data_IF_494752430287
#
_entry.id   IF_494752430287
#
_cell.length_a   1.000
_cell.length_b   1.000
_cell.length_c   1.000
_cell.angle_alpha   90.00
_cell.angle_beta   90.00
_cell.angle_gamma   90.00
#
_symmetry.space_group_name_H-M   'P 1'
#
loop_
_entity.id
_entity.type
_entity.pdbx_description
1 polymer ?
#
# COMPACT_ATOMS: atom_id res chain seq x y z
N UNK A 1 15.77 10.07 -15.22
CA UNK A 1 15.60 7.94 -15.11
C UNK A 1 13.87 8.44 -14.08
N UNK A 2 12.78 8.11 -15.15
CA UNK A 2 11.20 8.22 -14.74
C UNK A 2 10.91 7.06 -13.60
N UNK A 3 11.39 5.89 -12.78
CA UNK A 3 10.96 5.01 -13.03
C UNK A 3 11.31 5.38 -11.13
N UNK A 4 9.55 5.87 -10.33
CA UNK A 4 9.65 5.61 -8.56
C UNK A 4 8.96 4.51 -8.95
N UNK A 5 9.68 2.70 -9.35
CA UNK A 5 9.25 1.80 -9.13
C UNK A 5 9.37 1.13 -7.73
N UNK A 6 8.85 0.88 -7.17
CA UNK A 6 8.78 -0.08 -6.39
C UNK A 6 8.64 -1.61 -6.51
N UNK A 7 8.91 -2.60 -5.92
CA UNK A 7 9.01 -4.23 -6.50
C UNK A 7 7.82 -4.32 -5.17
N UNK A 8 6.85 -4.91 -6.11
CA UNK A 8 5.52 -5.75 -5.69
C UNK A 8 5.40 -6.72 -4.88
N UNK A 9 6.51 -7.40 -4.68
CA UNK A 9 6.55 -8.28 -3.32
C UNK A 9 7.23 -8.02 -2.14
N UNK A 10 6.61 -6.79 -1.48
CA UNK A 10 7.61 -6.38 -0.48
C UNK A 10 7.95 -7.48 0.59
N UNK A 11 6.24 -7.84 1.01
CA UNK A 11 6.22 -8.96 2.23
C UNK A 11 7.56 -10.40 1.82
N UNK A 12 7.88 -10.97 0.36
CA UNK A 12 8.79 -11.97 0.05
C UNK A 12 9.86 -11.40 1.35
N UNK A 13 10.36 -10.05 1.07
CA UNK A 13 11.85 -9.39 1.66
C UNK A 13 11.34 -10.08 3.07
N UNK A 14 10.33 -10.54 3.39
CA UNK A 14 10.19 -11.26 4.97
C UNK A 14 10.93 -12.34 5.19
N UNK A 15 11.03 -13.15 4.19
CA UNK A 15 11.87 -14.61 4.21
C UNK A 15 12.96 -14.25 4.19
N UNK A 16 13.67 -13.41 2.34
CA UNK A 16 14.87 -13.32 1.79
C UNK A 16 15.17 -12.29 2.82
N UNK A 17 14.56 -11.31 3.53
CA UNK A 17 15.53 -10.46 4.47
C UNK A 17 16.17 -11.38 5.88
N UNK A 18 15.88 -12.81 6.13
CA UNK A 18 16.37 -13.33 6.48
C UNK A 18 17.58 -14.44 6.33
N UNK A 19 17.90 -14.31 5.00
CA UNK A 19 18.92 -15.18 3.98
C UNK A 19 20.35 -14.92 5.13
N UNK A 20 21.06 -15.23 4.82
CA UNK A 20 22.92 -15.14 5.34
C UNK A 20 23.02 -13.17 4.54
N UNK A 21 24.31 -12.39 5.26
CA UNK A 21 24.10 -11.11 5.11
C UNK A 21 24.38 -10.93 3.52
N UNK A 22 25.14 -11.90 3.38
CA UNK A 22 26.31 -12.12 2.03
C UNK A 22 24.46 -11.50 0.62
N UNK A 23 23.61 -12.46 1.15
CA UNK A 23 22.83 -13.02 0.05
C UNK A 23 21.44 -11.63 0.04
N UNK A 24 21.42 -10.91 1.23
CA UNK A 24 20.41 -9.80 1.36
C UNK A 24 21.05 -8.86 0.73
N UNK A 25 22.82 -8.44 0.80
CA UNK A 25 23.70 -7.28 0.28
C UNK A 25 23.71 -7.44 -1.46
N UNK A 26 23.48 -8.70 -2.09
CA UNK A 26 23.80 -8.65 -3.02
C UNK A 26 22.40 -8.32 -3.85
N UNK A 27 21.14 -9.00 -3.24
CA UNK A 27 19.82 -8.80 -3.75
C UNK A 27 19.76 -7.16 -3.55
N UNK A 28 20.20 -6.44 -2.51
CA UNK A 28 19.93 -5.31 -2.10
C UNK A 28 20.61 -4.44 -3.44
N UNK A 29 22.11 -4.71 -3.58
CA UNK A 29 22.67 -4.69 -4.77
C UNK A 29 22.09 -4.43 -6.00
N UNK A 30 21.43 -5.47 -6.34
CA UNK A 30 21.02 -5.68 -7.94
C UNK A 30 19.66 -4.62 -7.46
N UNK A 31 18.53 -4.44 -6.74
CA UNK A 31 17.29 -3.27 -6.37
C UNK A 31 17.72 -2.31 -6.33
N UNK A 32 18.86 -1.59 -5.71
CA UNK A 32 19.17 -0.57 -5.37
C UNK A 32 19.88 0.19 -5.61
N UNK A 33 21.32 -0.52 -6.39
CA UNK A 33 22.26 -0.01 -6.32
C UNK A 33 22.51 0.87 -7.89
N UNK A 34 22.77 2.25 -7.76
CA UNK A 34 23.01 3.30 -9.00
C UNK A 34 24.57 3.12 -9.75
N UNK A 35 25.43 2.49 -8.73
CA UNK A 35 26.90 2.38 -9.01
C UNK A 35 26.88 1.35 -10.42
N UNK A 36 28.30 1.49 -10.85
CA UNK A 36 28.97 0.57 -12.24
C UNK A 36 29.32 -0.28 -11.75
N UNK A 37 29.68 -1.32 -12.17
CA UNK A 37 31.24 -2.16 -12.09
C UNK A 37 32.44 -1.74 -12.69
N UNK A 38 33.06 -2.54 -12.26
CA UNK A 38 34.48 -2.21 -13.34
C UNK A 38 34.85 -2.03 -14.54
N UNK A 39 33.65 -2.85 -15.24
CA UNK A 39 33.28 -2.46 -16.57
C UNK A 39 32.29 -1.53 -17.15
N UNK A 40 31.97 -0.62 -16.63
CA UNK A 40 30.93 0.52 -16.58
C UNK A 40 29.68 -0.08 -17.13
N UNK A 41 29.32 -1.43 -16.49
CA UNK A 41 27.74 -1.79 -16.33
C UNK A 41 27.27 -1.39 -14.94
N UNK A 42 26.15 -1.56 -15.31
CA UNK A 42 25.52 -1.13 -14.05
C UNK A 42 25.20 -2.14 -13.13
N UNK A 43 25.52 -2.23 -11.34
CA UNK A 43 25.84 -3.17 -10.51
C UNK A 43 24.21 -4.00 -10.48
N UNK A 44 22.68 -2.78 -10.71
CA UNK A 44 21.91 -2.61 -10.27
C UNK A 44 20.69 -1.96 -10.88
N UNK A 45 19.21 -2.39 -10.69
CA UNK A 45 18.39 -1.59 -11.79
C UNK A 45 17.87 0.04 -11.07
N UNK A 46 18.64 0.63 -9.85
CA UNK A 46 18.56 1.86 -9.05
C UNK A 46 17.11 2.24 -8.85
N UNK A 47 16.18 1.09 -8.01
CA UNK A 47 15.16 1.62 -7.36
C UNK A 47 15.21 2.86 -6.25
N UNK A 48 14.47 4.00 -6.44
CA UNK A 48 14.54 5.33 -5.77
C UNK A 48 13.59 5.37 -4.97
N UNK A 49 12.20 5.09 -5.23
CA UNK A 49 11.32 4.49 -3.80
C UNK A 49 11.40 3.13 -3.66
N UNK A 50 11.14 2.32 -2.31
CA UNK A 50 10.80 1.14 -1.91
C UNK A 50 9.58 1.63 -0.66
N UNK A 51 8.46 0.29 -0.63
CA UNK A 51 7.58 -0.08 -0.54
C UNK A 51 7.56 -1.31 0.34
N UNK A 52 6.48 -1.21 1.79
CA UNK A 52 6.95 -1.92 2.70
C UNK A 52 5.66 -2.41 3.11
N UNK A 53 4.60 -3.18 3.00
CA UNK A 53 3.42 -4.08 3.72
C UNK A 53 3.79 -3.95 5.01
N UNK A 54 2.81 -3.29 5.46
CA UNK A 54 2.14 -2.85 6.90
C UNK A 54 1.59 -4.61 7.47
N UNK A 55 1.38 -4.99 6.67
CA UNK A 55 0.38 -6.77 6.78
C UNK A 55 -0.83 -6.23 7.95
N UNK A 56 -1.33 -7.70 7.94
CA UNK A 56 -2.62 -7.92 8.43
C UNK A 56 -2.86 -8.67 9.58
N UNK A 57 -1.78 -9.39 9.76
CA UNK A 57 -1.84 -10.88 10.84
C UNK A 57 -2.47 -12.44 10.19
N UNK A 58 -2.22 -12.40 8.66
CA UNK A 58 -2.64 -13.99 8.39
C UNK A 58 -1.52 -14.37 8.60
N UNK A 59 -0.07 -14.30 8.85
CA UNK A 59 1.04 -15.39 9.37
C UNK A 59 0.74 -15.76 10.79
N UNK A 60 -0.01 -14.81 12.23
CA UNK A 60 -0.26 -15.36 12.90
C UNK A 60 -1.65 -16.14 12.73
N UNK A 61 -2.67 -16.27 12.47
CA UNK A 61 -3.36 -16.65 11.57
C UNK A 61 -3.12 -17.99 11.34
N UNK A 62 -1.99 -18.35 10.78
CA UNK A 62 -1.49 -19.77 10.03
C UNK A 62 -2.24 -20.35 8.91
N UNK A 63 -2.59 -21.74 8.99
CA UNK A 63 -3.85 -22.42 8.38
C UNK A 63 -5.21 -21.39 8.46
N UNK A 64 -5.66 -20.94 9.34
CA UNK A 64 -7.05 -20.38 9.64
C UNK A 64 -7.18 -19.12 9.07
N UNK A 65 -5.96 -18.56 8.48
CA UNK A 65 -6.23 -16.99 7.28
C UNK A 65 -6.86 -17.85 6.16
N UNK A 66 -7.09 -18.99 5.97
CA UNK A 66 -6.89 -19.71 4.72
C UNK A 66 -6.62 -19.63 3.21
N UNK A 67 -5.12 -18.61 3.76
CA UNK A 67 -4.17 -18.45 2.74
C UNK A 67 -3.22 -19.76 2.63
N UNK A 68 -3.19 -20.16 1.69
CA UNK A 68 -2.48 -21.81 1.32
C UNK A 68 -0.85 -21.74 1.80
N UNK A 69 -0.04 -20.83 0.92
CA UNK A 69 0.72 -20.75 1.05
C UNK A 69 1.67 -19.53 1.71
N UNK A 70 2.65 -20.00 3.10
CA UNK A 70 3.19 -19.46 3.93
C UNK A 70 3.80 -18.16 3.40
N UNK A 71 4.48 -18.04 2.42
CA UNK A 71 5.12 -16.90 1.79
C UNK A 71 4.09 -15.96 0.74
N UNK A 72 2.32 -15.96 1.19
CA UNK A 72 1.44 -15.21 0.83
C UNK A 72 0.96 -14.85 2.19
N UNK A 73 1.37 -15.08 3.63
CA UNK A 73 0.82 -14.34 4.49
C UNK A 73 1.95 -13.05 5.17
N UNK A 74 1.17 -12.57 5.87
CA UNK A 74 1.85 -11.40 6.06
C UNK A 74 1.59 -11.71 8.24
N UNK A 75 3.19 -10.79 8.66
CA UNK A 75 2.77 -10.67 10.10
C UNK A 75 2.30 -9.14 10.08
N UNK A 76 1.34 -9.07 11.65
CA UNK A 76 1.03 -7.67 12.15
C UNK A 76 1.91 -7.24 12.96
N UNK A 77 2.03 -6.04 13.21
CA UNK A 77 2.78 -5.13 14.53
C UNK A 77 1.77 -5.45 15.63
N UNK A 78 0.23 -5.27 15.55
CA UNK A 78 -0.80 -5.27 15.94
C UNK A 78 -0.99 -6.45 17.13
N UNK A 79 -0.91 -6.93 18.25
CA UNK A 79 -1.35 -7.91 18.98
C UNK A 79 -2.97 -8.18 19.13
N UNK A 80 -3.37 -8.99 19.83
CA UNK A 80 -4.70 -9.06 20.36
C UNK A 80 -5.31 -7.88 21.18
N UNK A 81 -4.17 -7.70 22.05
CA UNK A 81 -4.26 -7.27 22.95
C UNK A 81 -4.62 -5.93 23.20
N UNK A 82 -4.22 -5.12 22.08
CA UNK A 82 -4.11 -3.87 21.20
C UNK A 82 -2.47 -3.23 21.51
N UNK A 83 -1.55 -4.17 21.98
CA UNK A 83 -0.01 -3.80 22.36
C UNK A 83 0.37 -3.90 21.03
N UNK A 84 1.66 -3.63 20.42
CA UNK A 84 3.03 -3.79 19.51
C UNK A 84 3.98 -4.50 19.81
N UNK A 85 4.19 -5.54 18.70
CA UNK A 85 5.43 -6.28 18.60
C UNK A 85 6.09 -6.03 17.75
N UNK A 86 7.42 -4.98 17.96
CA UNK A 86 8.48 -4.34 16.89
C UNK A 86 9.60 -5.58 16.85
N UNK A 87 9.56 -6.83 17.12
CA UNK A 87 10.40 -7.60 17.00
C UNK A 87 9.41 -8.78 15.52
N UNK A 88 8.48 -7.70 14.78
CA UNK A 88 8.05 -8.63 14.03
C UNK A 88 8.68 -8.28 12.40
N UNK A 89 8.53 -8.21 11.52
CA UNK A 89 8.21 -7.99 10.03
C UNK A 89 10.01 -7.44 9.52
N UNK A 90 10.86 -8.60 10.68
CA UNK A 90 12.05 -8.43 10.85
C UNK A 90 12.83 -8.33 9.31
N UNK A 91 12.68 -9.74 8.37
CA UNK A 91 12.81 -9.24 6.95
C UNK A 91 12.83 -8.21 5.90
N UNK A 92 11.70 -7.75 6.14
CA UNK A 92 11.07 -6.21 5.39
C UNK A 92 11.92 -5.21 6.21
N UNK A 93 11.68 -5.45 7.14
CA UNK A 93 12.87 -4.08 7.72
C UNK A 93 14.23 -4.18 8.16
N UNK A 94 14.79 -5.45 7.37
CA UNK A 94 15.88 -5.21 6.83
C UNK A 94 16.21 -4.58 5.64
N UNK A 95 15.30 -5.45 4.93
CA UNK A 95 15.56 -4.17 3.33
C UNK A 95 15.10 -2.89 3.29
N UNK A 96 14.37 -2.47 4.14
CA UNK A 96 14.26 -1.09 4.42
C UNK A 96 16.13 -0.08 4.78
N UNK A 97 16.51 -0.94 5.61
CA UNK A 97 17.85 -0.71 5.92
C UNK A 97 19.00 -0.77 4.73
N UNK A 98 18.68 -1.56 4.40
CA UNK A 98 19.99 -1.74 2.82
C UNK A 98 19.07 -0.91 2.10
N UNK A 99 18.07 -0.75 1.59
CA UNK A 99 17.58 0.58 0.80
C UNK A 99 17.93 2.12 0.85
N UNK A 100 17.76 1.95 2.30
CA UNK A 100 18.52 3.33 2.96
C UNK A 100 20.04 3.44 2.52
N UNK A 101 20.95 2.89 2.72
CA UNK A 101 21.82 2.73 2.71
C UNK A 101 22.41 2.29 1.05
N UNK A 102 21.98 2.36 0.61
CA UNK A 102 22.09 2.45 -1.13
C UNK A 102 21.61 3.69 -1.68
N UNK A 103 21.17 4.60 -0.64
CA UNK A 103 20.66 6.06 -1.32
C UNK A 103 18.98 6.08 -1.57
N UNK A 104 18.49 5.04 -1.37
CA UNK A 104 16.92 4.95 -1.21
C UNK A 104 16.34 5.97 -0.30
N UNK A 105 15.71 6.91 -0.94
CA UNK A 105 14.99 8.23 0.24
C UNK A 105 13.85 8.14 -0.23
N UNK A 106 13.26 7.40 -0.62
CA UNK A 106 11.14 7.07 -0.90
C UNK A 106 10.88 5.66 -0.42
N UNK A 107 10.16 6.43 0.84
CA UNK A 107 10.01 4.73 1.49
C UNK A 107 7.81 5.33 1.63
N UNK A 108 7.24 4.29 0.97
CA UNK A 108 5.99 4.05 0.61
C UNK A 108 5.48 2.95 2.24
N UNK A 109 4.59 3.11 2.93
CA UNK A 109 4.04 1.69 3.67
C UNK A 109 2.55 1.77 2.61
N UNK A 110 2.31 0.53 2.53
CA UNK A 110 0.59 -0.10 2.04
C UNK A 110 0.44 -1.20 3.29
N UNK A 111 -1.35 -0.94 2.71
CA UNK A 111 -2.17 -2.62 3.50
C UNK A 111 -3.00 -2.93 2.26
N UNK A 112 -2.67 -4.16 2.73
CA UNK A 112 -3.48 -4.82 1.73
C UNK A 112 -4.59 -5.43 2.27
N UNK A 113 -4.81 -4.95 3.52
CA UNK A 113 -6.42 -5.54 4.30
C UNK A 113 -5.88 -5.06 6.05
N UNK A 114 -6.97 -4.84 6.85
CA UNK A 114 -6.80 -4.08 8.07
C UNK A 114 -6.51 -5.24 8.70
N UNK A 115 -5.68 -4.65 9.85
CA UNK A 115 -5.94 -6.25 11.12
C UNK A 115 -7.02 -6.64 11.54
N UNK A 116 -6.39 -8.07 10.89
CA UNK A 116 -7.56 -9.55 11.26
C UNK A 116 -8.27 -8.87 12.12
N UNK A 117 -8.01 -8.40 13.46
CA UNK A 117 -8.90 -8.00 14.70
C UNK A 117 -9.51 -6.86 14.83
N UNK A 118 -9.35 -6.08 13.37
CA UNK A 118 -10.56 -5.09 13.39
C UNK A 118 -11.39 -5.67 11.89
N UNK A 119 -11.08 -6.28 11.28
CA UNK A 119 -12.25 -7.39 10.09
C UNK A 119 -13.60 -7.65 10.55
N UNK A 120 -14.48 -7.44 9.99
CA UNK A 120 -15.59 -8.01 10.28
C UNK A 120 -15.56 -9.60 10.24
N UNK A 121 -15.21 -10.67 9.42
CA UNK A 121 -14.94 -11.71 9.02
C UNK A 121 -13.83 -12.82 10.06
N UNK A 122 -13.11 -11.80 10.78
CA UNK A 122 -11.82 -11.88 11.29
C UNK A 122 -10.73 -12.33 10.30
N UNK A 123 -10.61 -12.23 9.13
CA UNK A 123 -9.67 -12.40 8.65
C UNK A 123 -8.81 -11.55 7.33
N UNK A 124 -7.79 -11.55 7.32
CA UNK A 124 -6.62 -10.43 6.23
C UNK A 124 -7.48 -10.64 4.99
N UNK A 125 -8.76 -11.47 4.42
CA UNK A 125 -9.11 -11.80 3.14
C UNK A 125 -10.47 -11.06 2.70
N UNK A 126 -11.29 -11.00 1.90
CA UNK A 126 -12.30 -10.53 2.07
C UNK A 126 -13.19 -11.57 1.36
N UNK A 127 -13.04 -12.99 1.90
CA UNK A 127 -13.97 -14.17 2.02
C UNK A 127 -15.38 -13.85 2.30
N UNK A 128 -16.16 -14.51 1.48
CA UNK A 128 -17.81 -14.89 1.54
C UNK A 128 -18.37 -13.20 1.82
N UNK A 129 -17.64 -12.28 1.28
CA UNK A 129 -18.33 -10.92 1.51
C UNK A 129 -18.45 -10.13 0.32
N UNK A 130 -19.21 -8.89 0.21
CA UNK A 130 -19.44 -8.24 -0.92
C UNK A 130 -18.10 -6.96 -1.36
N UNK A 131 -18.61 -5.87 -1.91
CA UNK A 131 -17.30 -4.81 -2.41
C UNK A 131 -17.17 -3.95 -1.76
N UNK A 132 -17.77 -4.33 -0.01
CA UNK A 132 -17.59 -3.38 1.04
C UNK A 132 -16.39 -3.53 1.53
N UNK A 133 -15.93 -2.07 2.25
CA UNK A 133 -14.88 -2.79 3.79
C UNK A 133 -14.51 -3.66 4.09
N UNK A 134 -13.67 -4.83 4.59
CA UNK A 134 -13.92 -5.52 5.52
C UNK A 134 -13.59 -5.47 7.12
N UNK A 135 -13.89 -3.80 6.81
CA UNK A 135 -13.72 -2.95 7.87
C UNK A 135 -14.80 -3.45 9.32
N UNK A 136 -14.85 -3.39 10.33
CA UNK A 136 -15.60 -3.12 11.40
C UNK A 136 -16.22 -1.77 11.23
N UNK A 137 -17.14 -1.34 11.74
CA UNK A 137 -17.66 -0.10 11.52
C UNK A 137 -17.33 1.08 12.49
N UNK A 138 -17.15 0.24 14.11
CA UNK A 138 -16.37 1.01 15.22
C UNK A 138 -14.97 0.67 15.28
N UNK A 139 -14.43 0.00 14.38
CA UNK A 139 -12.82 -0.11 14.08
C UNK A 139 -12.07 0.99 13.12
N UNK A 140 -12.80 1.98 12.44
CA UNK A 140 -12.34 2.98 11.57
C UNK A 140 -10.87 3.58 12.35
N UNK A 141 -11.69 4.38 13.59
CA UNK A 141 -10.75 5.58 14.11
C UNK A 141 -9.32 4.46 14.53
N UNK A 142 -9.58 3.23 15.23
CA UNK A 142 -8.19 2.04 15.85
C UNK A 142 -7.87 2.03 14.85
N UNK A 143 -8.07 1.86 13.25
CA UNK A 143 -7.45 1.49 12.05
C UNK A 143 -6.51 2.66 11.16
N UNK A 144 -7.41 3.60 11.61
CA UNK A 144 -6.21 5.03 11.37
C UNK A 144 -5.44 5.08 12.35
N UNK A 145 -5.16 5.28 13.55
CA UNK A 145 -4.81 5.12 14.96
C UNK A 145 -3.18 4.21 14.49
N UNK A 146 -3.85 2.99 14.31
CA UNK A 146 -2.88 1.97 14.05
C UNK A 146 -2.14 1.95 12.76
N UNK A 147 -2.48 2.76 11.59
CA UNK A 147 -1.53 3.47 10.69
C UNK A 147 -0.39 4.13 10.99
N UNK A 148 -0.80 5.25 11.57
CA UNK A 148 0.04 6.24 13.08
C UNK A 148 0.76 6.06 13.21
N UNK A 149 0.43 4.69 14.13
CA UNK A 149 1.45 4.35 14.68
C UNK A 149 2.44 3.57 14.55
N UNK A 150 2.26 2.57 13.40
CA UNK A 150 3.44 1.88 12.70
C UNK A 150 3.81 2.75 11.93
N UNK A 151 3.80 3.88 11.30
CA UNK A 151 4.72 4.95 10.46
C UNK A 151 5.73 5.56 11.78
N UNK A 152 5.22 5.96 12.83
CA UNK A 152 5.76 6.29 14.15
C UNK A 152 6.77 5.28 14.37
N UNK A 153 6.74 4.30 14.70
CA UNK A 153 6.80 2.55 15.42
C UNK A 153 8.15 2.73 14.45
N UNK A 154 8.33 2.37 13.52
CA UNK A 154 9.31 1.93 12.02
C UNK A 154 9.91 3.33 12.41
N UNK A 155 10.26 4.27 12.53
CA UNK A 155 10.61 5.53 12.46
C UNK A 155 11.43 5.62 13.68
N UNK A 156 10.75 5.15 14.77
CA UNK A 156 11.58 5.18 16.34
C UNK A 156 12.64 3.54 16.30
N UNK A 157 12.02 3.02 15.71
CA UNK A 157 13.16 1.69 15.85
C UNK A 157 14.09 1.36 15.07
N UNK A 158 13.56 1.97 13.62
CA UNK A 158 14.69 1.78 12.66
C UNK A 158 15.70 2.67 11.75
N UNK A 159 14.51 3.72 12.25
CA UNK A 159 15.16 4.90 11.89
C UNK A 159 14.91 5.39 10.46
N UNK A 160 13.29 4.70 9.90
CA UNK A 160 13.27 4.87 8.29
C UNK A 160 12.16 5.56 8.75
N UNK A 161 11.62 6.73 8.27
CA UNK A 161 10.90 7.62 7.66
C UNK A 161 9.76 7.42 6.72
N UNK A 162 8.75 7.08 6.31
CA UNK A 162 7.50 6.80 5.59
C UNK A 162 7.61 8.40 5.06
N UNK A 163 7.87 8.70 3.96
CA UNK A 163 7.25 9.91 3.04
C UNK A 163 6.07 9.52 2.73
N UNK A 164 5.28 8.12 2.50
CA UNK A 164 3.98 7.77 1.95
C UNK A 164 3.45 7.02 2.80
N UNK A 165 2.58 6.89 3.03
CA UNK A 165 1.38 5.44 3.60
C UNK A 165 -0.17 5.80 2.69
N UNK A 166 0.24 4.55 2.52
CA UNK A 166 -1.21 3.94 1.15
C UNK A 166 -2.32 2.90 2.18
N UNK A 167 -3.52 3.25 2.68
CA UNK A 167 -4.22 2.49 3.55
C UNK A 167 -5.08 1.57 2.81
N UNK A 168 -5.07 1.82 1.47
CA UNK A 168 -5.87 0.29 0.85
C UNK A 168 -5.11 0.38 -0.41
N UNK A 169 -4.33 -1.09 -0.99
CA UNK A 169 -4.27 -1.41 -1.71
C UNK A 169 -5.06 -2.28 -2.41
N UNK A 170 -5.27 -1.68 -4.08
CA UNK A 170 -6.46 -2.33 -5.13
C UNK A 170 -7.94 -2.37 -4.23
N UNK A 171 -8.47 -1.13 -4.04
CA UNK A 171 -9.92 -1.31 -3.05
C UNK A 171 -10.52 -1.97 -4.40
N UNK A 172 -10.33 -1.55 -5.85
CA UNK A 172 -11.20 -1.83 -6.25
C UNK A 172 -11.28 -3.53 -6.62
N UNK A 173 -10.47 -3.67 -6.55
CA UNK A 173 -10.82 -5.74 -6.24
C UNK A 173 -11.93 -6.46 -5.24
N UNK A 174 -12.76 -7.21 -5.76
CA UNK A 174 -13.15 -7.80 -4.48
C UNK A 174 -12.72 -8.55 -3.37
N UNK A 175 -11.94 -9.21 -3.87
CA UNK A 175 -10.51 -9.81 -2.99
C UNK A 175 -11.47 -11.10 -2.21
N UNK A 176 -12.92 -11.52 -2.70
CA UNK A 176 -13.53 -12.51 -1.92
C UNK A 176 -13.84 -14.04 -2.19
N UNK A 177 -12.77 -14.29 -2.85
CA UNK A 177 -11.91 -15.24 -3.06
C UNK A 177 -11.88 -16.44 -2.24
N UNK A 178 -12.96 -18.21 -2.07
CA UNK A 178 -12.50 -19.04 -1.80
C UNK A 178 -11.34 -19.69 -2.52
N UNK A 179 -10.86 -20.25 -0.97
CA UNK A 179 -8.87 -19.92 -1.03
C UNK A 179 -8.50 -19.11 -1.43
N UNK A 180 -8.38 -17.63 -0.37
CA UNK A 180 -7.89 -16.75 -0.88
C UNK A 180 -5.98 -17.00 -1.19
N UNK A 181 -5.55 -16.18 -2.08
CA UNK A 181 -4.07 -15.98 -2.72
C UNK A 181 -3.09 -15.71 -1.70
N UNK A 182 -3.72 -14.37 -0.82
CA UNK A 182 -3.08 -12.98 -0.39
C UNK A 182 -3.79 -12.38 0.55
N UNK A 183 -3.51 -11.39 1.57
CA UNK A 183 -4.38 -10.75 2.01
C UNK A 183 -4.69 -9.56 1.09
N UNK A 184 -6.34 -9.08 1.28
CA UNK A 184 -6.86 -8.18 0.47
C UNK A 184 -7.96 -7.51 0.96
N UNK A 185 -8.45 -6.17 0.61
CA UNK A 185 -9.71 -5.35 0.98
C UNK A 185 -10.41 -4.67 0.00
N UNK A 186 -11.11 -4.72 0.28
CA UNK A 186 -12.06 -3.96 -1.20
C UNK A 186 -12.58 -2.70 -0.14
N UNK A 187 -12.79 -1.82 -0.69
CA UNK A 187 -13.05 -0.33 -0.04
C UNK A 187 -13.80 0.85 -1.16
N UNK A 188 -15.39 1.03 -0.73
CA UNK A 188 -15.53 1.96 -1.60
C UNK A 188 -15.15 3.29 -1.46
N UNK A 189 -15.46 4.72 -2.47
CA UNK A 189 -14.82 5.59 -2.05
C UNK A 189 -15.07 6.30 -0.85
N UNK A 190 -16.17 6.20 -0.14
CA UNK A 190 -16.81 6.78 0.89
C UNK A 190 -15.79 6.30 2.54
N UNK A 191 -15.68 4.82 2.03
CA UNK A 191 -14.99 4.42 3.24
C UNK A 191 -13.37 4.80 3.08
N UNK A 192 -13.17 4.72 1.91
CA UNK A 192 -11.34 5.12 1.73
C UNK A 192 -10.94 6.86 1.90
N UNK A 193 -12.36 7.74 1.70
CA UNK A 193 -12.39 8.81 1.88
C UNK A 193 -12.62 8.97 3.51
N UNK A 194 -13.34 8.60 4.24
CA UNK A 194 -13.44 8.38 5.66
C UNK A 194 -12.21 7.68 6.56
N UNK A 195 -11.50 7.24 6.08
CA UNK A 195 -10.31 6.48 6.93
C UNK A 195 -9.24 7.18 6.55
N UNK A 196 -9.11 7.98 5.26
CA UNK A 196 -8.09 8.72 4.73
C UNK A 196 -8.22 10.57 5.72
N UNK A 197 -9.18 10.69 6.14
CA UNK A 197 -9.64 11.78 6.89
C UNK A 197 -9.51 11.71 8.47
N UNK A 198 -9.91 10.25 8.94
CA UNK A 198 -9.19 10.12 10.23
C UNK A 198 -7.90 9.88 10.65
N UNK A 199 -7.30 9.11 9.73
CA UNK A 199 -5.89 9.01 8.94
C UNK A 199 -4.92 10.74 9.02
N UNK A 200 -5.77 11.87 8.28
CA UNK A 200 -4.89 13.01 8.73
C UNK A 200 -4.46 13.61 9.84
N UNK A 201 -6.15 13.12 10.24
CA UNK A 201 -6.48 13.77 11.61
C UNK A 201 -5.31 13.62 12.70
N UNK A 202 -5.23 12.07 13.15
CA UNK A 202 -4.22 11.45 13.41
C UNK A 202 -2.66 12.27 13.51
N UNK A 203 -1.84 11.89 12.04
CA UNK A 203 -0.94 13.08 11.62
C UNK A 203 -1.28 14.46 12.38
N UNK A 204 -1.92 15.43 11.79
CA UNK A 204 -1.94 16.90 12.84
C UNK A 204 -1.85 16.71 13.82
N UNK A 205 -2.70 15.90 14.28
CA UNK A 205 -2.56 15.55 15.81
C UNK A 205 -1.31 15.46 16.71
N UNK A 206 -0.46 14.72 15.60
CA UNK A 206 1.16 14.04 16.16
C UNK A 206 2.31 14.97 15.54
N UNK A 207 1.98 15.91 14.63
CA UNK A 207 2.90 16.56 14.10
C UNK A 207 3.69 15.96 13.06
N UNK A 208 2.74 15.21 12.46
CA UNK A 208 3.50 14.10 11.11
C UNK A 208 3.30 14.92 9.87
N UNK A 209 4.27 14.31 8.91
CA UNK A 209 4.47 15.22 8.22
C UNK A 209 4.54 14.05 6.76
N UNK A 210 4.63 12.59 6.78
CA UNK A 210 3.93 11.55 6.09
C UNK A 210 2.84 12.01 5.45
N UNK A 211 2.78 11.50 3.98
CA UNK A 211 1.93 12.02 3.20
C UNK A 211 1.13 11.01 2.66
N UNK A 212 -0.26 11.07 2.58
CA UNK A 212 -1.46 10.01 2.61
C UNK A 212 -1.53 9.80 1.44
N UNK A 213 -1.25 8.56 0.67
CA UNK A 213 -1.79 8.37 -1.04
C UNK A 213 -3.43 7.78 -0.55
N UNK A 214 -3.91 8.34 -1.27
CA UNK A 214 -5.66 8.38 -0.74
C UNK A 214 -6.17 6.28 -1.18
N UNK A 215 -5.39 6.02 -2.16
CA UNK A 215 -5.38 4.02 -2.35
C UNK A 215 -4.13 4.33 -3.68
N UNK A 216 -4.32 2.68 -4.03
CA UNK A 216 -3.39 1.74 -5.05
C UNK A 216 -4.50 1.57 -5.71
N UNK A 217 -4.88 1.99 -6.89
CA UNK A 217 -5.63 0.88 -7.98
C UNK A 217 -4.85 0.02 -8.68
N UNK A 218 -5.80 -0.79 -8.62
CA UNK A 218 -5.31 -2.24 -9.10
C UNK A 218 -4.96 -2.19 -10.67
N UNK A 219 -6.27 -0.93 -11.51
CA UNK A 219 -6.10 -0.50 -12.77
C UNK A 219 -6.70 1.05 -12.90
N UNK A 220 -5.31 1.49 -13.66
CA UNK A 220 -5.47 2.56 -14.22
C UNK A 220 -6.99 3.01 -14.62
N UNK A 221 -7.69 2.28 -15.05
CA UNK A 221 -9.47 2.84 -15.49
C UNK A 221 -9.56 2.81 -14.87
N UNK A 222 -9.39 2.33 -13.18
CA UNK A 222 -10.72 2.99 -11.66
C UNK A 222 -10.42 3.83 -11.81
N UNK A 223 -9.35 4.78 -12.05
CA UNK A 223 -9.35 6.37 -11.68
C UNK A 223 -10.07 6.99 -12.38
N UNK A 224 -10.66 6.52 -13.78
CA UNK A 224 -11.17 7.29 -14.14
C UNK A 224 -12.36 7.01 -14.98
N UNK A 225 -13.21 5.90 -14.43
CA UNK A 225 -14.07 4.68 -15.33
C UNK A 225 -14.19 3.56 -13.96
N UNK A 226 -15.84 3.16 -14.48
CA UNK A 226 -16.21 2.22 -13.52
C UNK A 226 -14.87 0.51 -14.76
N UNK A 227 -14.38 -0.39 -14.26
CA UNK A 227 -14.43 -1.37 -14.89
C UNK A 227 -13.55 -2.40 -14.12
N UNK A 228 -15.14 -3.56 -14.02
CA UNK A 228 -14.92 -4.53 -13.26
C UNK A 228 -15.59 -4.12 -11.92
N UNK A 229 -16.19 -3.22 -11.70
CA UNK A 229 -15.93 -3.01 -10.17
C UNK A 229 -17.22 -1.98 -10.15
N UNK A 230 -18.30 -1.62 -9.50
CA UNK A 230 -19.11 -0.83 -9.26
C UNK A 230 -18.83 0.57 -9.24
N UNK A 231 -20.16 1.46 -9.62
CA UNK A 231 -19.17 2.98 -9.46
C UNK A 231 -18.41 3.47 -8.74
N UNK A 232 -19.06 3.29 -7.33
CA UNK A 232 -18.80 3.60 -5.69
C UNK A 232 -17.06 3.37 -5.83
N UNK A 233 -16.27 2.33 -6.53
CA UNK A 233 -15.22 1.78 -6.68
C UNK A 233 -14.24 2.68 -7.95
N UNK A 234 -15.25 3.14 -8.28
CA UNK A 234 -14.45 3.75 -9.66
C UNK A 234 -14.50 5.59 -9.47
N UNK A 235 -14.05 5.92 -11.04
CA UNK A 235 -14.22 7.05 -11.15
C UNK A 235 -13.10 7.99 -9.85
N UNK A 236 -11.91 7.39 -9.34
CA UNK A 236 -11.36 7.83 -8.20
C UNK A 236 -11.00 9.25 -7.86
N UNK A 237 -10.33 9.75 -9.62
CA UNK A 237 -9.99 11.17 -9.53
C UNK A 237 -10.84 12.01 -9.28
N UNK A 238 -12.15 12.30 -9.91
CA UNK A 238 -12.95 12.77 -9.88
C UNK A 238 -13.99 12.40 -8.39
N UNK A 239 -13.83 11.14 -7.89
CA UNK A 239 -14.60 11.27 -6.47
C UNK A 239 -13.40 11.77 -5.39
N UNK A 240 -12.17 11.33 -5.40
CA UNK A 240 -11.19 12.45 -4.39
C UNK A 240 -10.88 13.71 -4.59
N UNK A 241 -10.65 14.28 -5.98
CA UNK A 241 -10.35 15.57 -6.05
C UNK A 241 -11.30 16.44 -6.55
N UNK A 242 -12.03 16.25 -7.06
CA UNK A 242 -13.41 16.85 -7.30
C UNK A 242 -13.94 17.52 -6.32
N UNK A 243 -14.48 19.18 -5.84
CA UNK A 243 -15.10 19.19 -5.03
C UNK A 243 -16.19 19.06 -4.89
N UNK A 244 -16.95 18.60 -6.04
CA UNK A 244 -18.77 18.25 -6.49
C UNK A 244 -18.73 17.31 -5.89
N UNK A 245 -17.97 16.68 -5.40
CA UNK A 245 -17.90 14.92 -4.78
C UNK A 245 -17.68 15.04 -3.01
N UNK A 246 -18.76 15.56 -2.74
CA UNK A 246 -18.91 16.61 -1.44
C UNK A 246 -18.68 15.06 -0.39
N UNK A 247 -19.42 14.25 -0.55
CA UNK A 247 -19.00 12.98 0.31
C UNK A 247 -17.26 12.29 0.40
N UNK A 248 -16.95 12.51 -0.57
CA UNK A 248 -15.19 11.71 -0.97
C UNK A 248 -14.34 12.58 -1.20
N UNK A 249 -14.69 13.71 -1.37
CA UNK A 249 -13.57 15.29 -1.74
C UNK A 249 -12.11 15.30 -0.49
N UNK A 250 -11.47 14.82 -0.77
CA UNK A 250 -10.28 14.86 -0.35
C UNK A 250 -8.73 16.21 -0.46
N UNK A 251 -9.72 16.87 -1.64
CA UNK A 251 -8.66 17.88 -2.18
C UNK A 251 -7.90 18.94 -0.92
N UNK A 252 -8.74 19.10 -0.26
CA UNK A 252 -8.18 19.98 1.35
C UNK A 252 -7.65 19.57 1.95
N UNK A 253 -7.97 18.17 2.22
CA UNK A 253 -7.56 17.11 3.34
C UNK A 253 -5.76 17.15 4.33
N UNK A 254 -5.16 17.79 5.38
CA UNK A 254 -4.32 17.72 5.45
C UNK A 254 -3.24 16.27 5.03
N UNK A 255 -1.64 16.61 4.82
CA UNK A 255 -0.83 15.72 4.58
C UNK A 255 -1.68 14.59 3.30
N UNK A 256 -2.47 15.02 2.47
CA UNK A 256 -3.07 14.30 1.11
C UNK A 256 -2.74 15.17 -0.20
N UNK A 257 -1.46 14.76 -0.64
CA UNK A 257 -1.06 15.48 -2.05
C UNK A 257 -1.98 15.14 -3.10
N UNK A 258 -2.23 15.68 -3.98
CA UNK A 258 -2.92 15.66 -5.36
C UNK A 258 -2.03 14.69 -6.18
N UNK A 259 -2.23 13.30 -5.69
CA UNK A 259 -1.36 12.02 -5.96
C UNK A 259 -2.03 11.33 -6.18
N UNK A 260 -2.51 10.12 -7.17
CA UNK A 260 -2.80 8.72 -7.50
C UNK A 260 -1.86 8.03 -7.02
N UNK A 261 -1.97 6.92 -6.93
CA UNK A 261 -1.17 5.15 -7.23
C UNK A 261 -2.33 4.75 -8.04
N UNK A 262 -1.17 3.44 -8.82
CA UNK A 262 -1.93 2.76 -9.59
C UNK A 262 -1.08 1.51 -10.06
N UNK A 263 -1.65 0.34 -10.20
CA UNK A 263 -0.92 -0.41 -10.73
C UNK A 263 -1.32 -0.57 -11.96
N UNK A 264 -0.37 -1.50 -13.51
CA UNK A 264 -0.58 -1.41 -14.94
C UNK A 264 -1.84 -2.63 -15.36
N UNK A 265 -2.08 -3.43 -13.95
CA UNK A 265 -2.43 -4.47 -14.54
C UNK A 265 -3.41 -4.56 -15.53
N UNK A 266 -3.41 -5.51 -16.41
CA UNK A 266 -4.26 -5.44 -17.75
C UNK A 266 -4.64 -4.24 -18.55
N UNK A 267 -3.45 -3.25 -18.59
CA UNK A 267 -3.36 -2.19 -19.12
C UNK A 267 -1.93 -1.82 -19.97
N UNK A 268 -0.89 -2.86 -19.69
CA UNK A 268 0.16 -2.82 -20.51
C UNK A 268 0.03 -4.02 -22.20
N UNK A 269 -1.07 -4.29 -21.98
CA UNK A 269 -1.11 -5.24 -23.86
C UNK A 269 -2.46 -4.76 -24.66
N UNK A 270 -2.08 -5.11 -24.84
CA UNK A 270 -1.39 -4.04 -26.31
C UNK A 270 -0.64 -2.36 -25.66
N UNK A 271 0.43 -2.59 -26.26
CA UNK A 271 1.12 -1.36 -25.43
C UNK A 271 0.32 -0.13 -25.91
N UNK A 272 -0.83 0.30 -26.99
CA UNK A 272 -1.46 1.09 -27.47
C UNK A 272 -2.75 1.36 -26.52
N UNK A 273 -3.00 0.52 -25.76
CA UNK A 273 -4.05 0.49 -24.63
C UNK A 273 -3.67 1.56 -23.51
N UNK A 274 -2.16 0.93 -23.17
CA UNK A 274 -1.53 2.05 -22.05
C UNK A 274 -1.38 2.92 -22.49
N UNK A 275 -0.96 3.46 -23.55
CA UNK A 275 -1.24 4.88 -24.22
C UNK A 275 -2.33 5.88 -24.41
N UNK A 276 -3.42 4.57 -24.35
CA UNK A 276 -4.81 5.63 -24.63
C UNK A 276 -5.22 5.91 -23.34
N UNK A 277 -5.12 5.22 -22.50
CA UNK A 277 -5.22 5.16 -20.88
C UNK A 277 -4.40 6.51 -20.24
N UNK A 278 -2.96 6.15 -20.64
CA UNK A 278 -2.02 7.49 -20.07
C UNK A 278 -2.77 8.85 -20.62
N UNK A 279 -3.35 8.93 -22.12
CA UNK A 279 -4.19 10.03 -22.90
C UNK A 279 -4.91 10.83 -21.91
N UNK A 280 -5.85 9.63 -21.92
CA UNK A 280 -7.13 9.40 -21.05
C UNK A 280 -6.79 9.99 -19.64
N UNK A 281 -5.98 9.26 -18.24
CA UNK A 281 -5.64 9.93 -17.29
C UNK A 281 -5.43 11.38 -17.32
N UNK A 282 -4.08 11.51 -18.05
CA UNK A 282 -3.83 13.19 -18.40
C UNK A 282 -5.04 14.13 -18.05
N UNK A 283 -5.44 13.85 -19.49
CA UNK A 283 -7.14 14.85 -19.83
C UNK A 283 -7.86 14.93 -18.38
N UNK A 284 -7.87 13.82 -17.24
CA UNK A 284 -8.34 13.59 -16.29
C UNK A 284 -8.31 14.59 -14.94
N UNK A 285 -7.03 14.10 -15.17
CA UNK A 285 -6.11 14.85 -14.09
C UNK A 285 -6.13 16.64 -14.39
N UNK A 286 -5.83 16.82 -15.89
CA UNK A 286 -6.12 18.42 -16.25
C UNK A 286 -7.81 19.13 -15.58
N UNK A 287 -8.79 18.16 -15.83
CA UNK A 287 -10.02 18.80 -15.39
C UNK A 287 -10.12 18.33 -13.82
N UNK A 288 -9.62 17.56 -13.15
CA UNK A 288 -9.68 17.85 -11.57
C UNK A 288 -9.42 18.93 -10.95
N UNK A 289 -9.77 19.77 -11.94
CA UNK A 289 -9.94 21.07 -11.26
C UNK A 289 -10.69 21.94 -11.67
N UNK A 290 -12.02 20.97 -11.64
CA UNK A 290 -13.57 21.38 -12.02
C UNK A 290 -13.77 22.85 -12.02
#
# INVERSE_FOLDING_TARGET
>A
RSSDLSASDAWSMQFIGLWPQEKQNQIADWLFSTENDANGQPKGIGLSLWRFNVGAGSTEQGENSQIASPWMRAECFLNPDGTYNWNKQQGQRNFLKLAKERGVNKFLAFLNSPPVYYTQNGLATNTGRGGTANLKPDCYEKYARFLADVVQGVEQHDGIKFNYICPFNEPDGHWNWVGPKQEGCPATNREIARTVRLLSKEFVDRDMDTQIMVNESSDYRCMFRTHETDWQRGYQIQAFFCPDSVDTYLGDTPNVPRLMLGHSYWTNTPLSDLRNIRLQLRDKIGRASC
#
